data_IF_318934056018
#
_entry.id   IF_318934056018
#
_cell.length_a   1.000
_cell.length_b   1.000
_cell.length_c   1.000
_cell.angle_alpha   90.00
_cell.angle_beta   90.00
_cell.angle_gamma   90.00
#
_symmetry.space_group_name_H-M   'P 1'
#
loop_
_entity.id
_entity.type
_entity.pdbx_description
1 polymer ?
#
# COMPACT_ATOMS: atom_id res chain seq x y z
N UNK A 1 20.62 108.54 -13.00
CA UNK A 1 19.64 107.72 -12.75
C UNK A 1 19.39 106.63 -14.07
N UNK A 2 19.54 106.74 -15.45
CA UNK A 2 18.96 106.37 -16.41
C UNK A 2 19.82 104.87 -16.60
N UNK A 3 21.29 104.69 -15.99
CA UNK A 3 21.89 103.33 -16.04
C UNK A 3 21.70 102.80 -14.68
N UNK A 4 21.46 103.31 -13.64
CA UNK A 4 20.83 102.06 -12.65
C UNK A 4 19.28 101.51 -13.12
N UNK A 5 18.54 102.04 -13.69
CA UNK A 5 17.21 101.66 -14.50
C UNK A 5 17.59 100.65 -15.45
N UNK A 6 18.53 100.81 -16.77
CA UNK A 6 18.95 99.98 -17.22
C UNK A 6 19.41 98.57 -16.61
N UNK A 7 20.35 99.28 -15.71
CA UNK A 7 20.63 97.56 -15.20
C UNK A 7 19.70 96.94 -14.38
N UNK A 8 18.74 97.35 -13.45
CA UNK A 8 17.89 96.66 -12.91
C UNK A 8 16.82 96.02 -14.16
N UNK A 9 16.77 96.38 -15.12
CA UNK A 9 15.81 96.07 -16.14
C UNK A 9 16.41 94.97 -17.00
N UNK A 10 18.08 94.70 -17.21
CA UNK A 10 18.75 93.94 -17.37
C UNK A 10 18.65 92.55 -16.59
N UNK A 11 18.70 92.52 -15.37
CA UNK A 11 18.81 92.09 -14.31
C UNK A 11 17.46 91.18 -14.22
N UNK A 12 16.60 91.72 -14.26
CA UNK A 12 15.04 91.57 -13.97
C UNK A 12 14.51 90.67 -15.12
N UNK A 13 14.96 91.09 -16.47
CA UNK A 13 14.83 89.94 -17.72
C UNK A 13 15.43 89.09 -17.64
N UNK A 14 17.03 89.29 -17.00
CA UNK A 14 17.76 87.78 -16.35
C UNK A 14 17.33 86.43 -15.72
N UNK A 15 16.84 87.29 -14.58
CA UNK A 15 16.23 86.58 -13.47
C UNK A 15 14.50 85.93 -14.15
N UNK A 16 13.75 87.08 -14.93
CA UNK A 16 12.79 86.41 -15.65
C UNK A 16 13.25 85.09 -16.76
N UNK A 17 14.42 84.92 -17.50
CA UNK A 17 15.05 84.05 -18.18
C UNK A 17 14.91 83.01 -17.26
N UNK A 18 16.41 82.80 -16.64
CA UNK A 18 16.27 82.02 -15.64
C UNK A 18 15.67 81.21 -14.91
N UNK A 19 14.28 81.82 -14.52
CA UNK A 19 13.17 81.53 -13.65
C UNK A 19 12.15 80.18 -14.83
N UNK A 20 12.18 80.98 -16.03
CA UNK A 20 11.74 79.77 -17.29
C UNK A 20 12.61 78.87 -17.58
N UNK A 21 13.55 78.80 -17.68
CA UNK A 21 14.43 77.68 -17.83
C UNK A 21 14.53 76.80 -16.87
N UNK A 22 14.43 77.38 -15.64
CA UNK A 22 14.41 76.44 -14.04
C UNK A 22 13.16 75.79 -14.27
N UNK A 23 11.94 76.42 -14.44
CA UNK A 23 10.35 75.97 -15.00
C UNK A 23 10.62 74.71 -15.83
N UNK A 24 11.32 74.99 -16.80
CA UNK A 24 11.32 73.93 -18.22
C UNK A 24 12.66 73.17 -17.89
N UNK A 25 13.36 73.03 -17.31
CA UNK A 25 13.72 72.05 -16.52
C UNK A 25 13.04 70.89 -15.57
N UNK A 26 12.41 71.50 -14.65
CA UNK A 26 11.37 70.96 -13.69
C UNK A 26 10.52 70.35 -14.37
N UNK A 27 9.66 70.16 -15.45
CA UNK A 27 8.58 70.25 -16.15
C UNK A 27 9.42 68.55 -16.91
N UNK A 28 10.66 69.02 -17.46
CA UNK A 28 11.19 68.11 -18.26
C UNK A 28 11.88 66.33 -17.32
N UNK A 29 12.27 66.69 -15.72
CA UNK A 29 12.42 66.30 -15.04
C UNK A 29 11.03 65.61 -14.32
N UNK A 30 10.02 65.99 -14.58
CA UNK A 30 9.25 65.47 -13.96
C UNK A 30 8.38 64.32 -15.39
N UNK A 31 8.08 64.61 -16.50
CA UNK A 31 8.00 64.21 -17.08
C UNK A 31 8.87 62.55 -17.20
N UNK A 32 10.59 62.57 -17.39
CA UNK A 32 11.45 61.62 -17.29
C UNK A 32 11.02 60.92 -16.55
N UNK A 33 11.21 61.16 -14.74
CA UNK A 33 10.47 60.91 -13.79
C UNK A 33 9.39 59.55 -13.65
N UNK A 34 8.50 60.56 -14.56
CA UNK A 34 6.63 59.50 -14.99
C UNK A 34 7.20 58.56 -15.57
N UNK A 35 7.60 58.90 -16.52
CA UNK A 35 7.84 57.55 -17.45
C UNK A 35 9.17 56.42 -17.20
N UNK A 36 10.13 56.92 -16.42
CA UNK A 36 10.63 56.14 -15.85
C UNK A 36 9.82 54.65 -14.61
N UNK A 37 8.88 55.72 -14.16
CA UNK A 37 8.27 55.25 -13.21
C UNK A 37 7.18 54.42 -13.67
N UNK A 38 6.61 54.37 -15.00
CA UNK A 38 5.82 53.23 -15.99
C UNK A 38 6.29 52.54 -16.47
N UNK A 39 7.66 53.03 -17.22
CA UNK A 39 8.46 51.49 -17.79
C UNK A 39 8.80 50.75 -16.67
N UNK A 40 9.11 51.32 -15.42
CA UNK A 40 9.75 49.92 -14.27
C UNK A 40 8.55 49.17 -13.71
N UNK A 41 7.27 50.18 -13.73
CA UNK A 41 6.23 49.13 -12.99
C UNK A 41 5.85 48.07 -14.20
N UNK A 42 5.89 48.50 -15.57
CA UNK A 42 5.59 47.61 -16.56
C UNK A 42 6.62 46.69 -16.49
N UNK A 43 7.49 46.90 -16.45
CA UNK A 43 8.66 45.84 -16.35
C UNK A 43 8.46 44.74 -15.27
N UNK A 44 8.22 45.27 -14.09
CA UNK A 44 8.35 44.90 -12.76
C UNK A 44 7.14 43.64 -13.20
N UNK A 45 5.56 44.31 -13.47
CA UNK A 45 4.85 43.49 -14.00
C UNK A 45 4.96 42.51 -14.79
N UNK A 46 5.72 42.27 -16.23
CA UNK A 46 5.95 41.06 -16.74
C UNK A 46 7.15 40.13 -16.51
N UNK A 47 7.96 41.06 -15.63
CA UNK A 47 8.69 39.78 -14.79
C UNK A 47 8.31 39.60 -13.69
N UNK A 48 7.31 39.51 -13.29
CA UNK A 48 6.44 38.78 -12.53
C UNK A 48 5.65 37.91 -12.74
N UNK A 49 4.88 38.29 -14.22
CA UNK A 49 4.24 37.24 -14.84
C UNK A 49 4.84 36.03 -15.09
N UNK A 50 6.10 36.46 -15.79
CA UNK A 50 6.71 35.26 -16.27
C UNK A 50 7.58 34.58 -15.22
N UNK A 51 7.52 35.34 -14.17
CA UNK A 51 8.39 34.24 -12.96
C UNK A 51 7.12 32.68 -12.39
N UNK A 52 6.06 33.40 -12.66
CA UNK A 52 5.00 33.10 -12.12
C UNK A 52 4.58 31.79 -12.90
N UNK A 53 4.49 32.28 -14.44
CA UNK A 53 4.67 30.76 -14.87
C UNK A 53 5.57 30.53 -15.46
N UNK A 54 6.71 30.18 -15.10
CA UNK A 54 8.25 29.78 -14.65
C UNK A 54 7.71 28.39 -14.13
N UNK A 55 7.29 29.33 -12.83
CA UNK A 55 6.95 28.37 -11.41
C UNK A 55 5.71 27.43 -11.71
N UNK A 56 4.74 27.58 -11.82
CA UNK A 56 3.91 26.83 -12.76
C UNK A 56 4.22 25.57 -13.31
N UNK A 57 4.73 26.30 -14.16
CA UNK A 57 5.45 24.96 -15.55
C UNK A 57 6.04 23.77 -14.90
N UNK A 58 7.07 25.04 -14.15
CA UNK A 58 8.26 23.24 -13.38
C UNK A 58 7.19 22.51 -12.49
N UNK A 59 6.10 22.96 -11.61
CA UNK A 59 4.99 22.83 -10.41
C UNK A 59 4.15 21.71 -11.58
N UNK A 60 3.99 21.68 -12.31
CA UNK A 60 3.26 20.61 -13.58
C UNK A 60 3.85 20.00 -13.52
N UNK A 61 5.34 20.24 -14.32
CA UNK A 61 6.21 19.22 -14.59
C UNK A 61 6.43 18.35 -13.65
N UNK A 62 6.70 18.99 -12.08
CA UNK A 62 7.43 18.13 -11.35
C UNK A 62 5.71 17.09 -10.87
N UNK A 63 4.79 17.35 -10.88
CA UNK A 63 3.54 16.63 -10.57
C UNK A 63 3.29 15.06 -11.56
N UNK A 64 3.27 15.44 -12.99
CA UNK A 64 3.63 14.46 -14.10
C UNK A 64 5.01 13.52 -13.67
N UNK A 65 6.36 13.95 -13.27
CA UNK A 65 7.45 13.23 -12.71
C UNK A 65 6.96 11.97 -11.62
N UNK A 66 6.09 13.21 -10.96
CA UNK A 66 5.29 12.07 -9.70
C UNK A 66 4.05 11.12 -9.64
N UNK A 67 3.46 11.75 -11.01
CA UNK A 67 2.79 10.32 -11.18
C UNK A 67 3.46 9.26 -11.90
N UNK A 68 3.90 9.28 -12.84
CA UNK A 68 5.13 8.49 -13.47
C UNK A 68 5.57 7.64 -12.48
N UNK A 69 6.46 8.51 -11.67
CA UNK A 69 7.12 7.30 -11.14
C UNK A 69 6.26 6.55 -9.97
N UNK A 70 5.20 7.10 -9.46
CA UNK A 70 4.71 6.40 -8.70
C UNK A 70 3.43 5.17 -9.26
N UNK A 71 3.19 5.49 -10.58
CA UNK A 71 3.10 4.30 -11.70
C UNK A 71 3.83 3.41 -11.59
N UNK A 72 4.83 3.47 -11.72
CA UNK A 72 6.48 2.68 -11.82
C UNK A 72 6.90 2.19 -10.62
N UNK A 73 6.48 2.57 -9.60
CA UNK A 73 6.39 1.60 -8.66
C UNK A 73 5.38 0.95 -8.31
N UNK A 74 3.95 1.55 -8.56
CA UNK A 74 2.78 0.29 -8.81
C UNK A 74 2.96 -1.03 -9.33
N UNK A 75 4.04 -0.44 -10.58
CA UNK A 75 3.37 -2.05 -11.94
C UNK A 75 4.63 -2.63 -11.19
N UNK A 76 5.74 -2.36 -10.55
CA UNK A 76 6.97 -2.73 -9.79
C UNK A 76 6.46 -3.83 -8.61
N UNK A 77 5.83 -3.38 -7.83
CA UNK A 77 5.13 -4.09 -7.20
C UNK A 77 4.27 -5.21 -7.39
N UNK A 78 3.35 -5.22 -8.34
CA UNK A 78 2.46 -5.90 -8.89
C UNK A 78 3.53 -7.14 -9.46
N UNK A 79 4.52 -6.99 -10.32
CA UNK A 79 5.43 -7.89 -10.59
C UNK A 79 6.40 -8.56 -9.51
N UNK A 80 6.26 -7.56 -8.61
CA UNK A 80 7.18 -8.12 -7.26
C UNK A 80 6.06 -9.78 -6.47
N UNK A 81 4.99 -9.23 -6.34
CA UNK A 81 3.69 -9.86 -6.04
C UNK A 81 3.96 -11.18 -6.93
N UNK A 82 3.78 -11.10 -8.35
CA UNK A 82 3.45 -12.44 -8.91
C UNK A 82 4.74 -12.82 -9.02
N UNK A 83 6.26 -12.84 -8.93
CA UNK A 83 7.49 -13.32 -8.77
C UNK A 83 7.40 -13.88 -7.62
N UNK A 84 6.92 -13.62 -6.46
CA UNK A 84 6.77 -13.96 -5.05
C UNK A 84 6.25 -15.13 -4.99
N UNK A 85 4.79 -15.32 -5.57
CA UNK A 85 3.55 -15.82 -5.95
C UNK A 85 3.84 -17.42 -6.56
N UNK A 86 4.66 -17.02 -7.97
CA UNK A 86 5.08 -18.20 -8.55
C UNK A 86 6.58 -18.69 -7.60
N UNK A 87 7.40 -18.22 -6.61
CA UNK A 87 8.64 -18.68 -6.42
C UNK A 87 7.63 -19.88 -4.72
N UNK A 88 6.44 -19.17 -4.30
CA UNK A 88 6.01 -19.84 -3.13
C UNK A 88 5.17 -21.12 -4.09
N UNK A 89 5.11 -20.76 -4.64
CA UNK A 89 4.49 -22.19 -6.07
C UNK A 89 5.38 -23.45 -6.10
N UNK A 90 6.68 -22.69 -6.49
CA UNK A 90 7.70 -23.67 -6.69
C UNK A 90 8.24 -24.45 -5.55
N UNK A 91 8.38 -23.74 -4.51
CA UNK A 91 9.11 -23.68 -3.21
C UNK A 91 7.90 -25.38 -2.67
N UNK A 92 6.54 -24.63 -2.55
CA UNK A 92 6.22 -26.22 -2.33
C UNK A 92 5.71 -27.66 -3.31
N UNK A 93 6.02 -26.59 -4.21
CA UNK A 93 6.51 -28.10 -5.41
C UNK A 93 7.90 -28.74 -5.10
N UNK A 94 8.70 -28.14 -5.07
CA UNK A 94 10.38 -28.21 -4.40
C UNK A 94 9.93 -29.61 -3.01
N UNK A 95 9.11 -28.68 -2.06
CA UNK A 95 8.89 -29.16 -0.50
C UNK A 95 8.15 -30.56 -0.74
N UNK A 96 6.92 -30.80 -1.80
CA UNK A 96 6.55 -31.84 -2.41
C UNK A 96 7.31 -33.10 -2.95
N UNK A 97 8.62 -32.64 -3.68
CA UNK A 97 9.39 -33.39 -4.58
C UNK A 97 10.41 -33.57 -3.22
N UNK A 98 10.85 -33.28 -2.51
CA UNK A 98 11.96 -33.86 -1.56
C UNK A 98 11.14 -34.21 -0.89
N UNK A 99 9.94 -34.43 -0.21
CA UNK A 99 9.05 -35.15 0.79
C UNK A 99 8.69 -36.41 -0.21
N UNK A 100 9.21 -36.81 -1.66
CA UNK A 100 8.79 -37.87 -2.03
C UNK A 100 9.89 -38.53 -2.46
N UNK A 101 10.90 -38.14 -2.77
CA UNK A 101 12.41 -38.56 -2.20
C UNK A 101 12.65 -39.32 -1.63
N UNK A 102 11.96 -38.88 -0.26
CA UNK A 102 12.35 -39.70 1.22
C UNK A 102 11.25 -40.92 1.35
N UNK A 103 10.37 -41.54 -0.31
CA UNK A 103 9.86 -42.87 -0.14
C UNK A 103 8.07 -42.27 0.15
N UNK A 104 7.83 -41.18 0.24
CA UNK A 104 6.44 -40.60 1.05
C UNK A 104 6.13 -39.32 -0.40
N UNK A 105 5.30 -39.96 -1.56
CA UNK A 105 4.84 -39.17 -2.76
C UNK A 105 3.80 -38.06 -1.94
N UNK A 106 4.16 -36.84 -2.13
CA UNK A 106 2.89 -36.00 -1.74
C UNK A 106 2.50 -34.97 -3.06
N UNK A 107 1.06 -35.74 -3.38
CA UNK A 107 0.56 -35.40 -4.34
C UNK A 107 -0.41 -34.12 -3.84
N UNK A 108 -0.28 -32.87 -3.66
CA UNK A 108 -1.62 -31.77 -3.15
C UNK A 108 -2.42 -32.07 -4.24
N UNK A 109 -3.63 -32.08 -3.37
CA UNK A 109 -4.88 -32.60 -4.41
C UNK A 109 -5.55 -30.94 -4.28
N UNK A 110 -5.47 -30.13 -3.23
CA UNK A 110 -6.06 -29.10 -2.96
C UNK A 110 -4.89 -28.07 -2.22
N UNK A 111 -4.60 -26.77 -2.71
CA UNK A 111 -3.58 -25.72 -2.05
C UNK A 111 -4.29 -24.14 -1.88
N UNK A 112 -4.58 -23.58 -1.12
CA UNK A 112 -5.37 -22.36 -0.60
C UNK A 112 -3.81 -21.27 -0.38
N UNK A 113 -3.81 -20.38 -0.99
CA UNK A 113 -2.57 -19.16 -0.95
C UNK A 113 -3.25 -17.92 -0.61
N UNK A 114 -4.87 -17.48 -0.47
CA UNK A 114 -4.62 -16.18 0.01
C UNK A 114 -4.19 -15.15 -0.41
N UNK A 115 -3.41 -15.19 -1.35
CA UNK A 115 -2.38 -13.85 -1.96
C UNK A 115 -3.25 -12.66 -2.54
N UNK A 116 -4.62 -12.99 -2.80
CA UNK A 116 -5.33 -11.87 -3.37
C UNK A 116 -6.57 -11.08 -2.37
N UNK A 117 -6.16 -11.42 -1.25
CA UNK A 117 -7.10 -10.59 -0.65
C UNK A 117 -8.14 -11.94 -0.42
N UNK A 118 -8.06 -12.87 -1.00
CA UNK A 118 -9.90 -12.95 -0.70
C UNK A 118 -9.66 -14.78 0.46
N UNK A 119 -10.76 -14.97 1.15
CA UNK A 119 -10.86 -16.24 1.56
C UNK A 119 -10.87 -17.26 0.80
N UNK A 120 -10.60 -17.46 -0.58
CA UNK A 120 -10.59 -18.66 -0.98
C UNK A 120 -11.74 -19.55 -1.00
N UNK A 121 -12.80 -18.98 -0.48
CA UNK A 121 -13.99 -19.61 0.21
C UNK A 121 -14.14 -20.59 1.68
N UNK A 122 -13.35 -20.15 2.17
CA UNK A 122 -13.85 -20.48 3.87
C UNK A 122 -14.07 -19.36 4.56
N UNK A 123 -14.57 -19.73 5.72
CA UNK A 123 -15.85 -19.42 6.33
C UNK A 123 -15.30 -19.25 7.61
N UNK A 124 -15.74 -18.38 8.58
CA UNK A 124 -15.35 -19.05 10.02
C UNK A 124 -16.70 -19.14 11.09
N UNK A 125 -16.57 -19.36 12.51
CA UNK A 125 -17.79 -20.07 13.68
C UNK A 125 -18.26 -18.54 13.61
N UNK A 126 -17.41 -17.41 13.45
CA UNK A 126 -18.07 -16.05 14.17
C UNK A 126 -18.03 -15.18 13.08
N UNK A 127 -18.16 -14.90 11.81
CA UNK A 127 -18.33 -14.38 10.51
C UNK A 127 -17.73 -15.21 9.51
N UNK A 128 -17.27 -13.80 8.04
CA UNK A 128 -16.37 -14.15 7.44
C UNK A 128 -14.93 -14.09 7.33
N UNK A 129 -13.83 -14.91 7.95
CA UNK A 129 -12.42 -14.86 8.20
C UNK A 129 -12.04 -13.50 6.99
N UNK A 130 -11.18 -12.79 7.69
CA UNK A 130 -10.48 -11.91 7.37
C UNK A 130 -9.00 -12.55 6.65
N UNK A 131 -8.77 -11.88 5.04
CA UNK A 131 -7.30 -11.54 4.83
C UNK A 131 -6.36 -10.52 5.03
N UNK A 132 -5.20 -10.65 5.84
CA UNK A 132 -4.02 -9.63 5.83
C UNK A 132 -3.92 -9.32 4.31
N UNK A 133 -3.21 -8.11 4.36
CA UNK A 133 -2.51 -7.25 2.83
C UNK A 133 -1.39 -8.43 2.42
N UNK A 134 -0.74 -9.24 3.57
CA UNK A 134 0.43 -10.19 3.23
C UNK A 134 -0.22 -11.46 2.68
N UNK A 135 -1.11 -11.99 2.62
CA UNK A 135 -1.80 -13.23 2.37
C UNK A 135 -1.73 -14.19 3.37
N UNK A 136 -1.99 -14.14 4.55
CA UNK A 136 -2.74 -14.87 5.52
C UNK A 136 -4.20 -14.73 5.81
N UNK A 137 -4.89 -16.23 6.01
CA UNK A 137 -6.07 -15.99 6.55
C UNK A 137 -6.21 -15.66 8.08
N UNK A 138 -7.07 -15.54 8.29
CA UNK A 138 -7.64 -14.68 9.98
C UNK A 138 -8.91 -15.10 10.42
N UNK A 139 -9.19 -15.67 11.37
CA UNK A 139 -10.50 -16.36 11.89
C UNK A 139 -10.88 -14.53 12.17
N UNK A 140 -12.26 -14.49 12.73
CA UNK A 140 -12.35 -13.05 12.64
C UNK A 140 -12.55 -12.92 14.10
N UNK A 141 -11.85 -11.17 14.34
CA UNK A 141 -12.00 -11.06 15.43
C UNK A 141 -12.23 -10.88 16.82
N UNK A 142 -13.69 -11.26 16.77
CA UNK A 142 -14.56 -10.98 17.99
C UNK A 142 -15.10 -12.81 18.99
N UNK A 143 -14.23 -13.44 17.78
CA UNK A 143 -14.60 -15.14 18.34
C UNK A 143 -13.91 -15.38 19.36
N UNK A 144 -14.92 -16.52 20.48
CA UNK A 144 -14.65 -17.54 21.40
C UNK A 144 -14.52 -18.67 20.49
N UNK A 145 -13.36 -19.48 21.04
CA UNK A 145 -13.43 -21.10 20.17
C UNK A 145 -13.38 -20.56 18.78
N UNK A 146 -12.52 -19.99 18.03
CA UNK A 146 -12.81 -19.21 16.89
C UNK A 146 -12.21 -20.78 15.68
N UNK A 147 -12.78 -20.87 15.16
CA UNK A 147 -12.50 -22.25 13.71
C UNK A 147 -12.84 -21.35 12.41
N UNK A 148 -12.12 -22.22 11.33
CA UNK A 148 -12.26 -22.06 9.98
C UNK A 148 -12.58 -23.16 9.56
N UNK A 149 -13.43 -23.06 8.04
CA UNK A 149 -13.60 -24.02 7.75
C UNK A 149 -13.34 -23.92 6.47
N UNK A 150 -12.97 -25.10 5.71
CA UNK A 150 -13.14 -24.80 3.86
C UNK A 150 -14.32 -24.67 3.09
N UNK A 151 -13.95 -24.24 1.96
CA UNK A 151 -15.27 -24.70 1.06
C UNK A 151 -15.87 -25.79 1.20
N UNK A 152 -16.66 -26.73 0.24
CA UNK A 152 -17.53 -27.75 0.32
C UNK A 152 -16.48 -28.39 -1.25
N UNK A 153 -16.77 -29.62 -1.38
CA UNK A 153 -16.53 -29.73 -2.83
C UNK A 153 -15.22 -30.08 -2.83
N UNK A 154 -14.41 -30.66 -1.80
CA UNK A 154 -12.76 -30.67 -2.00
C UNK A 154 -12.18 -32.31 -2.60
N UNK A 155 -13.85 -33.15 -2.72
CA UNK A 155 -13.51 -34.36 -3.05
C UNK A 155 -12.28 -35.21 -3.13
N UNK A 156 -11.79 -34.89 -1.75
CA UNK A 156 -10.13 -35.67 -1.56
C UNK A 156 -10.40 -37.02 -1.27
N UNK A 157 -9.40 -37.74 -1.78
CA UNK A 157 -9.77 -39.46 -1.13
C UNK A 157 -8.77 -39.47 0.12
N UNK A 158 -9.63 -39.69 1.08
CA UNK A 158 -8.77 -39.84 2.30
C UNK A 158 -7.94 -40.96 2.57
N UNK A 159 -8.09 -41.78 1.71
CA UNK A 159 -7.45 -43.36 1.94
C UNK A 159 -6.21 -42.82 0.92
N UNK A 160 -5.79 -42.03 -0.13
CA UNK A 160 -4.76 -41.67 -1.05
C UNK A 160 -4.01 -40.54 -0.17
N UNK A 161 -4.76 -39.40 0.07
CA UNK A 161 -3.59 -38.07 0.66
C UNK A 161 -4.30 -38.43 2.47
N UNK A 162 -3.32 -38.57 2.72
CA UNK A 162 -3.70 -38.60 4.34
C UNK A 162 -2.70 -37.57 5.12
N UNK A 163 -2.42 -36.44 4.57
CA UNK A 163 -1.75 -35.35 5.23
C UNK A 163 -2.36 -33.85 4.87
N UNK A 164 -1.87 -33.10 5.71
CA UNK A 164 -2.14 -31.79 5.23
C UNK A 164 -0.80 -30.86 5.99
N UNK A 165 -0.36 -29.77 4.99
CA UNK A 165 0.63 -29.00 5.52
C UNK A 165 -0.40 -27.56 5.53
N UNK A 166 0.01 -27.01 6.80
CA UNK A 166 0.05 -25.98 7.14
C UNK A 166 1.36 -24.91 7.34
N UNK A 167 1.02 -23.60 6.90
CA UNK A 167 2.05 -22.55 7.14
C UNK A 167 1.04 -21.47 8.07
N UNK A 168 1.43 -20.74 9.01
CA UNK A 168 0.80 -20.03 10.11
C UNK A 168 1.40 -19.40 10.84
N UNK A 169 1.16 -18.17 10.94
CA UNK A 169 1.38 -17.04 11.72
C UNK A 169 1.11 -16.86 13.52
N UNK A 170 1.77 -16.90 14.00
CA UNK A 170 1.28 -16.42 15.43
C UNK A 170 1.83 -15.35 16.34
N UNK A 171 0.86 -14.48 16.67
CA UNK A 171 0.52 -12.67 16.92
C UNK A 171 0.43 -13.35 18.32
N UNK A 172 1.08 -12.32 19.24
CA UNK A 172 1.17 -12.50 20.35
C UNK A 172 1.21 -13.70 21.35
N UNK A 173 0.26 -14.45 22.38
CA UNK A 173 -0.13 -15.40 23.43
C UNK A 173 -1.08 -16.00 22.96
N UNK A 174 -1.42 -16.43 22.24
CA UNK A 174 -2.51 -17.32 22.02
C UNK A 174 -2.26 -18.56 22.82
N UNK A 175 -3.27 -19.22 22.96
CA UNK A 175 -3.93 -20.55 23.49
C UNK A 175 -4.00 -21.38 22.32
N UNK A 176 -2.98 -22.51 22.14
CA UNK A 176 -3.00 -23.97 21.10
C UNK A 176 -4.03 -24.71 21.45
N UNK A 177 -4.94 -24.54 20.14
CA UNK A 177 -5.94 -25.63 20.42
C UNK A 177 -5.66 -26.78 19.48
N UNK A 178 -5.43 -27.00 18.21
CA UNK A 178 -4.23 -27.71 17.37
C UNK A 178 -5.57 -28.95 17.06
N UNK A 179 -6.88 -28.50 16.85
CA UNK A 179 -7.52 -29.87 16.48
C UNK A 179 -7.62 -29.47 14.55
N UNK A 180 -7.59 -30.43 13.99
CA UNK A 180 -8.13 -30.90 12.72
C UNK A 180 -9.26 -31.37 12.68
N UNK A 181 -10.71 -31.29 11.90
CA UNK A 181 -12.04 -31.74 11.96
C UNK A 181 -12.01 -32.05 10.10
N UNK A 182 -12.99 -33.44 9.78
CA UNK A 182 -13.30 -33.22 8.42
C UNK A 182 -14.33 -34.13 8.58
N UNK A 183 -14.97 -34.01 7.60
CA UNK A 183 -16.73 -34.65 7.11
C UNK A 183 -16.37 -34.82 5.37
N UNK A 184 -17.19 -35.82 5.61
CA UNK A 184 -17.65 -36.11 3.60
C UNK A 184 -19.37 -35.33 3.44
N UNK A 185 -19.40 -35.42 1.99
CA UNK A 185 -20.59 -34.52 1.74
C UNK A 185 -22.21 -34.75 2.57
N UNK A 186 -22.47 -33.89 2.94
CA UNK A 186 -23.58 -34.20 3.84
C UNK A 186 -23.60 -34.39 5.10
N UNK A 187 -22.75 -34.81 5.78
CA UNK A 187 -22.23 -34.31 6.95
C UNK A 187 -21.86 -33.13 7.52
N UNK A 188 -22.20 -33.64 9.21
CA UNK A 188 -22.10 -32.17 9.92
C UNK A 188 -20.88 -32.48 10.92
N UNK A 189 -19.50 -31.41 11.05
CA UNK A 189 -18.65 -31.74 12.02
C UNK A 189 -18.86 -32.17 13.26
N UNK A 190 -18.30 -33.35 13.58
CA UNK A 190 -18.71 -33.77 15.07
C UNK A 190 -17.02 -33.69 15.99
N UNK A 191 -17.13 -34.50 17.10
CA UNK A 191 -16.35 -35.20 17.94
C UNK A 191 -15.37 -36.45 17.42
N UNK A 192 -15.82 -37.01 16.28
CA UNK A 192 -15.40 -38.43 16.47
C UNK A 192 -14.44 -38.14 15.16
N UNK A 193 -14.38 -37.32 14.23
CA UNK A 193 -13.85 -37.21 13.21
C UNK A 193 -13.29 -35.97 13.54
N UNK A 194 -12.09 -35.80 14.21
CA UNK A 194 -10.84 -35.06 14.28
C UNK A 194 -9.58 -35.79 14.71
N UNK A 195 -8.49 -34.53 14.67
CA UNK A 195 -6.96 -35.13 14.70
C UNK A 195 -6.71 -34.18 15.64
N UNK A 196 -6.06 -34.26 16.94
CA UNK A 196 -4.94 -33.29 17.29
C UNK A 196 -3.45 -33.19 17.43
N UNK A 197 -3.34 -31.92 17.20
CA UNK A 197 -1.74 -31.93 16.90
C UNK A 197 -1.03 -31.17 17.74
N UNK A 198 -0.18 -31.14 18.28
CA UNK A 198 0.88 -30.23 19.35
C UNK A 198 1.28 -29.13 18.13
N UNK A 199 1.52 -28.28 19.26
CA UNK A 199 2.03 -26.66 18.67
C UNK A 199 3.28 -27.11 17.76
N UNK A 200 3.97 -26.93 17.38
CA UNK A 200 4.87 -26.82 16.73
C UNK A 200 5.75 -25.26 16.92
N UNK A 201 7.28 -25.88 16.75
CA UNK A 201 8.19 -24.21 16.84
C UNK A 201 8.17 -23.59 15.89
N UNK A 202 7.89 -22.20 16.37
CA UNK A 202 7.88 -21.01 15.65
C UNK A 202 9.66 -20.61 15.35
N UNK A 203 9.78 -19.86 14.08
CA UNK A 203 10.84 -19.17 13.69
C UNK A 203 10.19 -18.21 13.28
N UNK A 204 10.76 -17.12 14.11
CA UNK A 204 10.27 -15.42 13.86
C UNK A 204 8.55 -15.50 13.36
N UNK A 205 8.27 -16.04 14.49
CA UNK A 205 6.44 -16.21 14.71
C UNK A 205 5.89 -16.57 13.90
N UNK A 206 6.74 -17.29 12.35
CA UNK A 206 5.98 -18.09 11.56
C UNK A 206 6.47 -19.72 11.69
N UNK A 207 5.19 -20.71 11.45
CA UNK A 207 5.87 -22.63 11.78
C UNK A 207 5.19 -22.69 10.31
N UNK A 208 5.86 -24.18 10.11
CA UNK A 208 4.98 -25.06 8.97
C UNK A 208 4.84 -26.03 9.66
N UNK A 209 3.44 -26.42 9.97
CA UNK A 209 2.70 -27.86 10.37
C UNK A 209 2.96 -28.93 9.40
N UNK A 210 3.48 -29.98 9.02
CA UNK A 210 2.90 -31.01 8.49
C UNK A 210 2.62 -32.24 9.30
N UNK A 211 1.18 -32.39 9.18
CA UNK A 211 0.42 -33.46 9.89
C UNK A 211 0.63 -34.58 8.80
N UNK A 212 0.72 -35.87 9.53
CA UNK A 212 0.67 -36.86 8.48
C UNK A 212 -0.30 -38.13 8.98
N UNK A 213 -0.31 -38.86 8.39
CA UNK A 213 -1.00 -40.11 8.71
C UNK A 213 -2.33 -39.85 9.28
N UNK A 214 -3.15 -38.84 9.05
CA UNK A 214 -4.52 -38.31 9.47
C UNK A 214 -5.50 -39.28 9.42
N UNK A 215 -5.96 -40.17 10.47
CA UNK A 215 -6.86 -41.30 10.43
C UNK A 215 -8.22 -41.00 9.54
N UNK A 216 -8.56 -40.04 8.60
CA UNK A 216 -9.87 -39.98 8.00
C UNK A 216 -9.45 -41.32 6.46
N UNK A 217 -10.76 -41.52 6.66
CA UNK A 217 -11.39 -42.75 5.33
C UNK A 217 -12.34 -41.58 4.35
N UNK A 218 -12.64 -42.19 3.30
CA UNK A 218 -13.25 -42.00 2.40
C UNK A 218 -13.24 -40.45 1.73
N UNK A 219 -14.63 -40.04 0.89
CA UNK A 219 -14.41 -38.99 0.52
C UNK A 219 -14.33 -37.59 1.34
N UNK A 220 -13.10 -36.70 1.52
CA UNK A 220 -13.35 -35.62 2.37
C UNK A 220 -13.98 -34.36 1.45
N UNK A 221 -14.92 -33.90 1.98
CA UNK A 221 -15.65 -32.73 1.56
C UNK A 221 -15.12 -31.78 2.14
N UNK A 222 -15.26 -31.29 3.29
CA UNK A 222 -14.46 -30.34 4.05
C UNK A 222 -13.68 -30.25 5.40
N UNK A 223 -12.80 -29.10 5.38
CA UNK A 223 -11.68 -29.45 6.48
C UNK A 223 -12.16 -28.29 7.57
N UNK A 224 -12.30 -28.54 8.63
CA UNK A 224 -12.00 -27.46 10.13
C UNK A 224 -10.86 -27.41 10.76
N UNK A 225 -10.72 -26.13 10.70
CA UNK A 225 -8.70 -25.86 11.81
C UNK A 225 -10.11 -25.11 12.38
N UNK A 226 -9.29 -25.49 14.19
CA UNK A 226 -9.28 -25.03 15.66
C UNK A 226 -8.17 -25.27 15.75
N UNK A 227 -7.44 -23.85 15.86
CA UNK A 227 -5.80 -23.23 15.75
C UNK A 227 -5.88 -22.70 17.43
N UNK A 228 -6.65 -21.70 17.59
CA UNK A 228 -6.63 -20.94 19.01
C UNK A 228 -7.98 -20.90 19.61
N UNK A 229 -8.12 -20.85 20.90
CA UNK A 229 -9.41 -20.79 21.68
C UNK A 229 -9.55 -19.13 21.96
N UNK A 230 -8.61 -18.42 21.29
CA UNK A 230 -9.28 -17.13 21.64
C UNK A 230 -8.84 -16.12 19.84
N UNK A 231 -9.74 -15.36 19.70
CA UNK A 231 -9.38 -14.54 18.27
C UNK A 231 -9.24 -12.98 18.81
N UNK A 232 -7.72 -12.55 19.03
CA UNK A 232 -8.07 -11.10 19.48
C UNK A 232 -6.86 -10.47 19.19
N UNK A 233 -5.67 -9.91 19.78
CA UNK A 233 -4.40 -9.51 19.16
C UNK A 233 -3.56 -10.70 19.29
N UNK A 234 -4.10 -11.43 20.49
CA UNK A 234 -2.94 -12.78 20.47
C UNK A 234 -3.71 -14.25 19.60
N UNK A 235 -3.50 -13.90 18.46
CA UNK A 235 -4.00 -15.18 17.13
C UNK A 235 -2.78 -15.76 16.70
N UNK A 236 -3.68 -16.70 16.18
CA UNK A 236 -3.05 -17.60 14.71
C UNK A 236 -3.81 -17.34 13.41
N UNK A 237 -2.57 -16.99 12.58
CA UNK A 237 -3.12 -16.33 11.00
C UNK A 237 -2.73 -17.18 10.04
#
# INVERSE_FOLDING_TARGET
DLEIARVSKTLADGDAALNAQIKTAENGLKQSLSQVNTTLTSAVKQETADRIADVNAKAAQAADELLAATQGIEASIESLTQVMKTADENLAREMSSLAAGANIQFDSQVIWHFNNQTTEGWTGSAGVPGVSQDGWLRPADSATDPYITSPGGLAVDGAAYRFIMLRFRKTGKPVWAGEIRWVSAGENFNNTKRYIVAEPEYADGVATLTVRDIPWTGNIDRIRLDLTNQQDASNFI
#
